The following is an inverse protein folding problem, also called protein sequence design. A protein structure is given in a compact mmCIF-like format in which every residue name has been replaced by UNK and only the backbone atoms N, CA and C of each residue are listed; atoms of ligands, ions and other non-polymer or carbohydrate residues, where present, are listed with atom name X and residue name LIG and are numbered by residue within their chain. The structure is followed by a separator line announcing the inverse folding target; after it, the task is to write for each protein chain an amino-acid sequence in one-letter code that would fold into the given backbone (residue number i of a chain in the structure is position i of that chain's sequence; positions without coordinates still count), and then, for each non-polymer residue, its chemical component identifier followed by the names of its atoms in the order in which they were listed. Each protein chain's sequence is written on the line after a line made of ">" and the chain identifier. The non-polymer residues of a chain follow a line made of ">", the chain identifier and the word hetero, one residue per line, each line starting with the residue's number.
data_IF_841112988016
#
_entry.id   IF_841112988016
#
_cell.length_a   1.000
_cell.length_b   1.000
_cell.length_c   1.000
_cell.angle_alpha   90.00
_cell.angle_beta   90.00
_cell.angle_gamma   90.00
#
_symmetry.space_group_name_H-M   'P 1'
#
loop_
_entity.id
_entity.type
_entity.pdbx_description
1 polymer ?
#
# COMPACT_ATOMS: atom_id res chain seq x y z
N UNK A 1 9.53 -53.66 23.11
CA UNK A 1 9.13 -52.43 23.67
C UNK A 1 9.41 -51.16 22.87
N UNK A 2 10.97 -51.06 22.51
CA UNK A 2 11.52 -49.82 21.70
C UNK A 2 11.06 -49.67 20.75
N UNK A 3 10.25 -50.52 19.47
CA UNK A 3 9.81 -49.73 18.32
C UNK A 3 8.84 -49.17 18.18
N UNK A 4 7.67 -49.11 19.12
CA UNK A 4 6.40 -48.15 19.30
C UNK A 4 6.51 -47.04 20.28
N UNK A 5 8.02 -47.02 20.97
CA UNK A 5 7.86 -45.81 21.38
C UNK A 5 8.18 -44.36 20.68
N UNK A 6 9.00 -44.88 19.39
CA UNK A 6 9.53 -44.63 18.28
C UNK A 6 8.79 -43.74 17.20
N UNK A 7 7.62 -44.59 17.34
CA UNK A 7 6.54 -43.71 16.47
C UNK A 7 5.54 -43.35 17.15
N UNK A 8 5.41 -43.26 18.35
CA UNK A 8 4.58 -41.97 18.95
C UNK A 8 5.89 -40.78 18.84
N UNK A 9 6.91 -41.16 18.78
CA UNK A 9 8.19 -39.70 19.24
C UNK A 9 7.47 -39.52 17.75
N UNK A 10 7.95 -39.76 16.61
CA UNK A 10 7.44 -39.03 15.26
C UNK A 10 6.55 -39.12 15.06
N UNK A 11 5.34 -39.17 15.41
CA UNK A 11 3.80 -38.44 15.36
C UNK A 11 3.70 -37.44 16.16
N UNK A 12 4.42 -36.99 17.53
CA UNK A 12 4.32 -36.22 18.10
C UNK A 12 5.14 -34.95 17.55
N UNK A 13 6.21 -35.41 16.98
CA UNK A 13 7.09 -34.10 15.98
C UNK A 13 6.65 -33.78 14.79
N UNK A 14 5.85 -34.67 14.01
CA UNK A 14 4.82 -34.24 12.72
C UNK A 14 4.19 -33.65 12.92
N UNK A 15 3.30 -33.50 14.55
CA UNK A 15 2.14 -32.95 14.40
C UNK A 15 2.70 -31.62 15.06
N UNK A 16 3.75 -31.44 15.84
CA UNK A 16 3.96 -30.12 16.28
C UNK A 16 4.78 -29.39 15.24
N UNK A 17 5.32 -29.57 13.97
CA UNK A 17 6.30 -29.09 13.16
C UNK A 17 4.67 -28.79 12.42
N UNK A 18 3.72 -29.13 12.11
CA UNK A 18 2.50 -28.91 10.80
C UNK A 18 1.85 -28.09 12.13
N UNK A 19 1.51 -28.31 13.17
CA UNK A 19 1.01 -26.82 14.02
C UNK A 19 1.53 -25.47 13.83
N UNK A 20 3.25 -25.63 14.15
CA UNK A 20 3.73 -24.53 14.12
C UNK A 20 4.12 -23.53 12.45
N UNK A 21 3.90 -24.12 11.46
CA UNK A 21 3.42 -24.10 10.17
C UNK A 21 2.35 -23.34 10.14
N UNK A 22 1.47 -24.08 10.51
CA UNK A 22 -0.14 -23.36 10.30
C UNK A 22 -0.35 -22.29 11.22
N UNK A 23 0.05 -22.01 12.54
CA UNK A 23 0.15 -20.94 13.14
C UNK A 23 0.78 -19.66 12.45
N UNK A 24 2.12 -20.35 12.01
CA UNK A 24 3.21 -19.37 11.34
C UNK A 24 2.46 -18.64 10.13
N UNK A 25 1.82 -19.36 9.07
CA UNK A 25 1.03 -19.12 7.83
C UNK A 25 0.18 -18.00 7.99
N UNK A 26 -1.04 -18.55 9.20
CA UNK A 26 -2.04 -18.08 9.62
C UNK A 26 -1.88 -16.46 10.35
N UNK A 27 -0.80 -16.42 11.30
CA UNK A 27 -0.86 -14.69 11.81
C UNK A 27 -0.04 -14.46 10.85
N UNK A 28 1.24 -14.85 9.66
CA UNK A 28 1.86 -13.67 8.93
C UNK A 28 0.91 -13.39 8.34
N UNK A 29 -0.16 -13.75 7.52
CA UNK A 29 -1.47 -13.66 6.79
C UNK A 29 -2.06 -12.28 7.03
N UNK A 30 -2.86 -12.61 9.09
CA UNK A 30 -3.59 -11.72 9.47
C UNK A 30 -3.09 -10.31 9.78
N UNK A 31 -1.84 -10.87 9.82
CA UNK A 31 -0.66 -9.13 10.46
C UNK A 31 -0.71 -8.06 9.05
N UNK A 32 -1.14 -8.46 7.76
CA UNK A 32 -1.34 -7.94 6.72
C UNK A 32 -2.70 -6.96 6.87
N UNK A 33 -2.85 -6.09 8.30
CA UNK A 33 -3.55 -5.46 7.86
C UNK A 33 -3.18 -4.01 7.75
N UNK A 34 -3.90 -3.74 5.98
CA UNK A 34 -3.69 -2.60 5.10
C UNK A 34 -4.57 -2.10 6.03
N UNK A 35 -3.78 -0.63 6.72
CA UNK A 35 -4.20 0.34 7.31
C UNK A 35 -5.18 1.26 6.19
N UNK A 36 -6.46 1.53 6.13
CA UNK A 36 -7.31 2.67 5.83
C UNK A 36 -6.73 3.94 6.66
N UNK A 37 -6.99 5.11 5.69
CA UNK A 37 -6.42 4.91 4.40
C UNK A 37 -5.45 4.29 3.50
N UNK A 38 -5.51 3.67 2.38
CA UNK A 38 -4.21 3.75 1.75
C UNK A 38 -3.33 4.63 1.90
N UNK A 39 -2.02 4.37 2.14
CA UNK A 39 -1.04 5.58 1.75
C UNK A 39 -0.75 5.78 0.23
N UNK A 40 -0.84 5.22 -0.25
CA UNK A 40 -1.03 5.14 -2.01
C UNK A 40 -1.97 5.79 -2.48
N UNK A 41 -3.34 6.01 -2.18
CA UNK A 41 -4.47 6.45 -2.57
C UNK A 41 -5.05 8.45 -1.99
N UNK A 42 -4.51 9.29 -2.29
CA UNK A 42 -4.65 10.30 -1.63
C UNK A 42 -6.78 10.46 -1.74
N UNK A 43 -6.81 11.36 -0.63
CA UNK A 43 -8.11 11.15 -0.33
C UNK A 43 -8.47 12.79 -0.08
N UNK A 44 -8.66 14.32 -1.21
CA UNK A 44 -8.67 15.12 -0.63
C UNK A 44 -9.78 15.70 0.07
N UNK A 45 -9.50 16.99 0.68
CA UNK A 45 -8.24 17.46 1.35
C UNK A 45 -7.57 17.22 2.30
N UNK A 46 -8.40 15.76 2.84
CA UNK A 46 -8.18 15.75 4.27
C UNK A 46 -6.55 14.32 4.69
N UNK A 47 -6.58 13.95 3.62
CA UNK A 47 -5.15 12.81 3.42
C UNK A 47 -4.57 12.82 2.50
N UNK A 48 -3.62 13.47 2.63
CA UNK A 48 -2.32 13.55 1.26
C UNK A 48 -0.63 13.23 1.97
N UNK A 49 -1.02 12.17 2.07
CA UNK A 49 0.51 11.25 2.20
C UNK A 49 1.73 11.69 1.80
N UNK A 50 1.53 11.88 0.26
CA UNK A 50 2.88 12.47 -0.59
C UNK A 50 2.92 13.80 -0.52
N UNK A 51 2.12 14.44 -0.22
CA UNK A 51 3.01 16.12 0.72
C UNK A 51 3.35 16.23 1.35
N UNK A 52 4.26 17.43 1.43
CA UNK A 52 4.90 17.63 2.57
C UNK A 52 3.99 18.61 3.66
N UNK A 53 4.56 18.75 5.14
CA UNK A 53 3.62 19.17 5.78
C UNK A 53 3.02 20.51 5.81
N UNK A 54 1.98 20.29 5.66
CA UNK A 54 1.15 22.01 4.76
C UNK A 54 0.50 21.84 3.65
N UNK A 55 1.30 21.12 2.52
CA UNK A 55 0.80 21.69 1.41
C UNK A 55 -0.30 20.73 0.57
N UNK A 56 -1.20 20.20 1.64
CA UNK A 56 -2.82 19.74 1.17
C UNK A 56 -3.30 20.75 1.90
N UNK A 57 -3.78 22.15 0.51
CA UNK A 57 -4.08 23.11 0.58
C UNK A 57 -5.38 23.02 0.14
N UNK A 58 -6.50 23.70 0.78
CA UNK A 58 -7.85 23.93 0.22
C UNK A 58 -7.98 25.18 -0.66
N UNK A 59 -6.63 25.42 -1.11
CA UNK A 59 -7.04 26.39 -1.93
C UNK A 59 -6.75 26.17 -3.57
N UNK A 60 -6.78 27.12 -4.97
CA UNK A 60 -6.51 27.26 -6.07
C UNK A 60 -5.69 26.80 -6.31
N UNK A 61 -4.98 25.74 -7.01
CA UNK A 61 -3.90 25.44 -7.52
C UNK A 61 -3.22 24.58 -6.60
N UNK A 62 -4.24 23.95 -5.49
CA UNK A 62 -3.67 22.83 -4.94
C UNK A 62 -3.60 21.45 -5.12
N UNK A 63 -2.89 20.62 -4.76
CA UNK A 63 -2.63 19.15 -5.56
C UNK A 63 -2.32 18.68 -4.01
N UNK A 64 -3.36 17.13 -4.20
CA UNK A 64 -2.97 16.06 -3.10
C UNK A 64 -2.69 14.80 -3.54
N UNK A 65 -1.24 14.42 -3.19
CA UNK A 65 -0.34 13.58 -3.58
C UNK A 65 -0.72 12.13 -2.32
N UNK A 66 -0.30 10.77 -3.33
CA UNK A 66 -0.59 9.58 -2.34
C UNK A 66 0.91 9.41 -2.15
N UNK A 67 1.77 8.67 -1.48
CA UNK A 67 3.32 8.20 -1.33
C UNK A 67 3.61 7.66 -2.47
N UNK A 68 4.82 7.75 -2.82
CA UNK A 68 5.51 7.23 -4.26
C UNK A 68 5.37 6.08 -4.03
N UNK A 69 5.01 5.09 -5.01
CA UNK A 69 4.86 3.94 -5.86
C UNK A 69 6.89 3.10 -5.76
N UNK A 70 6.72 2.31 -5.87
CA UNK A 70 8.13 1.65 -5.98
C UNK A 70 8.93 2.05 -7.56
N UNK A 71 8.22 2.13 -8.43
CA UNK A 71 8.51 2.80 -9.77
C UNK A 71 8.73 4.02 -9.82
N UNK A 72 8.68 5.03 -8.59
CA UNK A 72 8.72 6.47 -8.62
C UNK A 72 8.07 7.39 -8.62
N UNK A 73 6.44 6.91 -9.75
CA UNK A 73 5.39 7.77 -9.58
C UNK A 73 4.06 7.53 -8.28
N UNK A 74 3.23 8.89 -8.82
CA UNK A 74 2.27 8.83 -7.30
C UNK A 74 1.08 9.12 -8.46
N UNK A 75 0.01 8.45 -7.84
CA UNK A 75 -1.38 8.86 -7.28
C UNK A 75 -1.60 10.73 -7.03
N UNK A 76 -1.79 11.70 -7.69
CA UNK A 76 -2.34 13.05 -7.38
C UNK A 76 -3.53 13.00 -7.91
N UNK A 77 -4.21 14.04 -7.32
CA UNK A 77 -5.64 14.77 -7.74
C UNK A 77 -4.81 16.38 -7.01
N UNK A 78 -5.34 17.14 -8.68
CA UNK A 78 -5.12 18.58 -8.31
C UNK A 78 -6.81 19.12 -8.47
N UNK A 79 -6.29 20.65 -7.64
CA UNK A 79 -7.74 21.36 -7.22
C UNK A 79 -8.11 22.08 -8.63
N UNK A 80 -9.14 22.50 -9.56
CA UNK A 80 -9.25 23.51 -9.96
C UNK A 80 -10.66 24.36 -9.65
N UNK A 81 -10.49 25.58 -9.14
CA UNK A 81 -11.83 26.05 -8.70
C UNK A 81 -12.49 25.45 -7.25
N UNK A 82 -13.63 25.31 -7.47
CA UNK A 82 -14.06 24.32 -6.50
C UNK A 82 -13.41 22.68 -6.43
N UNK A 83 -13.55 22.05 -7.34
CA UNK A 83 -13.49 20.98 -7.66
C UNK A 83 -12.31 20.47 -8.26
N UNK A 84 -12.13 19.03 -7.34
CA UNK A 84 -10.84 17.93 -7.41
C UNK A 84 -10.90 17.43 -8.75
N UNK A 85 -10.10 17.12 -9.37
CA UNK A 85 -9.71 16.49 -10.72
C UNK A 85 -9.81 15.00 -10.52
N UNK A 86 -10.13 14.29 -11.12
CA UNK A 86 -10.30 12.41 -11.05
C UNK A 86 -8.63 12.14 -10.95
N UNK A 87 -8.28 11.16 -10.31
CA UNK A 87 -7.41 10.71 -10.01
C UNK A 87 -6.09 10.39 -11.23
N UNK A 88 -4.62 10.74 -11.24
CA UNK A 88 -3.87 10.48 -12.44
C UNK A 88 -2.94 10.25 -11.43
N UNK A 89 -2.23 9.35 -12.02
CA UNK A 89 -0.99 8.80 -12.38
C UNK A 89 0.24 9.43 -12.81
N UNK A 90 1.32 10.05 -11.55
CA UNK A 90 2.04 11.21 -12.31
C UNK A 90 3.10 10.37 -12.50
N UNK A 91 4.45 11.29 -12.81
CA UNK A 91 5.71 11.39 -12.42
C UNK A 91 6.06 13.08 -11.67
N UNK A 92 6.41 12.48 -10.33
CA UNK A 92 6.56 13.91 -9.38
C UNK A 92 8.08 14.71 -9.88
N UNK A 93 7.24 15.98 -9.97
CA UNK A 93 8.79 16.87 -10.90
C UNK A 93 8.37 17.88 -10.36
N UNK A 94 7.63 18.58 -9.34
CA UNK A 94 7.81 19.81 -8.33
C UNK A 94 6.95 20.62 -8.90
N UNK A 95 6.58 20.19 -10.05
CA UNK A 95 5.87 21.64 -11.06
C UNK A 95 4.04 21.12 -10.19
N UNK A 96 3.41 22.09 -10.61
CA UNK A 96 1.82 22.57 -10.41
C UNK A 96 1.31 21.06 -10.97
N UNK A 97 1.93 20.82 -12.33
CA UNK A 97 1.08 19.57 -13.43
C UNK A 97 2.02 18.84 -13.57
N UNK A 98 2.46 17.85 -13.17
CA UNK A 98 3.44 17.24 -13.45
C UNK A 98 3.11 16.21 -14.64
N UNK A 99 3.85 15.40 -15.58
CA UNK A 99 3.91 14.58 -16.67
C UNK A 99 2.97 13.17 -15.72
N UNK A 100 2.05 13.06 -17.14
CA UNK A 100 1.93 11.48 -16.36
C UNK A 100 3.01 10.35 -16.71
N UNK A 101 2.46 9.72 -15.34
CA UNK A 101 3.34 8.05 -15.51
C UNK A 101 2.98 7.72 -17.32
N UNK A 102 3.97 6.66 -17.40
CA UNK A 102 3.74 5.68 -18.58
C UNK A 102 3.06 4.38 -18.38
N UNK A 103 2.67 3.57 -19.40
CA UNK A 103 1.86 2.19 -18.99
C UNK A 103 2.51 1.14 -18.06
N UNK A 104 2.04 0.95 -16.97
CA UNK A 104 1.89 -0.13 -16.17
C UNK A 104 2.30 1.62 -14.64
N UNK A 105 2.82 2.55 -14.80
CA UNK A 105 2.78 3.68 -13.82
C UNK A 105 1.85 2.97 -12.69
N UNK A 106 2.18 3.65 -10.89
CA UNK A 106 1.54 3.15 -10.18
C UNK A 106 1.29 2.28 -9.57
N UNK A 107 1.97 0.99 -9.95
CA UNK A 107 1.32 -0.14 -9.93
C UNK A 107 0.38 -0.99 -10.90
N UNK A 108 -0.14 0.36 -11.99
CA UNK A 108 -1.40 -0.28 -12.99
C UNK A 108 -2.35 0.03 -12.28
N UNK A 109 -2.36 0.24 -11.04
CA UNK A 109 -4.06 0.99 -10.60
C UNK A 109 -4.98 1.58 -11.83
N UNK A 110 -4.57 2.68 -13.02
CA UNK A 110 -4.78 3.42 -13.28
C UNK A 110 -4.95 2.93 -15.05
N UNK A 111 -4.56 2.04 -15.43
CA UNK A 111 -3.83 1.72 -16.29
C UNK A 111 -4.62 0.23 -16.84
#
# INVERSE_FOLDING_TARGET
>A
MYRTVHKRTARWIVATLSAAVLVGTGVGWAARAEALPDPFTPVPPFWCPGNGAGLSSSSWGAYCEGRTFPDGSRLNTFRIGYYWQPLRCIIPDGSMNPPLAGPGGCAGVLG
#
